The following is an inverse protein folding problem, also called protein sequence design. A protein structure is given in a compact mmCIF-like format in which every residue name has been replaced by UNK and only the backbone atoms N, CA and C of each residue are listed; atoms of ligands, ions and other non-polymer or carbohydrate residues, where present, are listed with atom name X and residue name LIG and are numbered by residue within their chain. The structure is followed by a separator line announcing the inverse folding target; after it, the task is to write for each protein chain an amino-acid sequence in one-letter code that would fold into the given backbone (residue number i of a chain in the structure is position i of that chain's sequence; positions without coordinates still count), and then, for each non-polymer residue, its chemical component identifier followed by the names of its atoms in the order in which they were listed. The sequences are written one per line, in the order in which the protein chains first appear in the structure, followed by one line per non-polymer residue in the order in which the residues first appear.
data_IF_399269951382
#
_entry.id   IF_399269951382
#
_cell.length_a   1.000
_cell.length_b   1.000
_cell.length_c   1.000
_cell.angle_alpha   90.00
_cell.angle_beta   90.00
_cell.angle_gamma   90.00
#
_symmetry.space_group_name_H-M   'P 1'
#
loop_
_entity.id
_entity.type
_entity.pdbx_description
1 polymer ?
#
# COMPACT_ATOMS: atom_id res chain seq x y z
N UNK A 1 9.65 -38.39 9.26
CA UNK A 1 9.48 -37.09 9.52
C UNK A 1 9.94 -36.52 11.10
N UNK A 2 10.71 -35.99 11.48
CA UNK A 2 10.91 -35.90 13.45
C UNK A 2 9.96 -35.08 13.20
N UNK A 3 9.77 -35.39 15.74
CA UNK A 3 8.36 -34.44 15.84
C UNK A 3 9.09 -33.51 15.54
N UNK A 4 9.93 -32.55 15.56
CA UNK A 4 10.04 -30.86 15.67
C UNK A 4 10.06 -30.49 14.33
N UNK A 5 10.33 -31.31 13.23
CA UNK A 5 9.53 -30.47 11.94
C UNK A 5 8.31 -30.78 11.90
N UNK A 6 7.25 -31.54 12.38
CA UNK A 6 6.25 -31.41 12.31
C UNK A 6 5.58 -30.05 12.87
N UNK A 7 6.06 -30.22 14.24
CA UNK A 7 5.71 -28.74 15.37
C UNK A 7 5.86 -27.98 14.21
N UNK A 8 7.04 -27.60 14.11
CA UNK A 8 7.44 -26.30 13.01
C UNK A 8 6.53 -25.86 11.71
N UNK A 9 6.21 -27.40 11.12
CA UNK A 9 5.40 -27.23 9.76
C UNK A 9 3.92 -26.96 10.45
N UNK A 10 3.44 -27.60 11.11
CA UNK A 10 1.98 -27.01 11.87
C UNK A 10 2.07 -25.09 12.01
N UNK A 11 3.11 -25.11 12.62
CA UNK A 11 3.32 -23.69 13.38
C UNK A 11 2.98 -22.79 12.45
N UNK A 12 3.52 -23.01 10.83
CA UNK A 12 3.82 -22.20 9.94
C UNK A 12 2.15 -22.45 9.52
N UNK A 13 1.30 -23.54 9.14
CA UNK A 13 0.42 -23.52 8.37
C UNK A 13 -1.13 -23.48 9.60
N UNK A 14 -0.62 -22.97 10.93
CA UNK A 14 -1.56 -22.25 11.46
C UNK A 14 -1.81 -20.78 11.12
N UNK A 15 -0.53 -20.21 11.33
CA UNK A 15 -0.12 -18.90 10.86
C UNK A 15 -0.55 -18.74 9.27
N UNK A 16 -0.35 -19.21 8.44
CA UNK A 16 -0.87 -19.25 7.26
C UNK A 16 -2.49 -19.29 7.10
N UNK A 17 -3.48 -20.07 8.18
CA UNK A 17 -4.64 -19.72 7.98
C UNK A 17 -5.01 -18.68 8.87
N UNK A 18 -4.39 -18.15 9.97
CA UNK A 18 -4.72 -17.01 10.48
C UNK A 18 -4.62 -15.66 9.63
N UNK A 19 -3.21 -15.69 8.65
CA UNK A 19 -3.50 -15.00 7.65
C UNK A 19 -4.39 -14.82 6.78
N UNK A 20 -4.90 -15.69 6.05
CA UNK A 20 -5.91 -16.38 5.10
C UNK A 20 -7.37 -15.34 5.73
N UNK A 21 -7.48 -16.06 6.98
CA UNK A 21 -8.57 -15.83 7.34
C UNK A 21 -8.82 -14.05 7.66
N UNK A 22 -7.60 -13.55 8.07
CA UNK A 22 -7.77 -11.71 7.93
C UNK A 22 -7.96 -11.77 6.71
N UNK A 23 -7.49 -11.92 5.45
CA UNK A 23 -7.59 -11.51 4.18
C UNK A 23 -9.34 -12.11 3.24
N UNK A 24 -9.92 -12.99 4.37
CA UNK A 24 -11.19 -13.64 4.02
C UNK A 24 -10.68 -14.42 2.52
N UNK A 25 -9.76 -15.23 2.82
CA UNK A 25 -9.76 -16.00 1.30
C UNK A 25 -8.95 -17.75 2.28
N UNK A 26 -8.61 -18.15 1.25
CA UNK A 26 -8.47 -19.86 1.43
C UNK A 26 -6.51 -19.66 2.00
N UNK A 27 -5.67 -20.51 3.07
CA UNK A 27 -4.45 -20.63 3.16
C UNK A 27 -3.80 -20.78 1.99
N UNK A 28 -4.16 -21.50 1.08
CA UNK A 28 -3.24 -22.08 -0.35
C UNK A 28 -2.94 -20.66 -1.35
N UNK A 29 -3.54 -19.50 -1.04
CA UNK A 29 -3.18 -18.79 -1.52
C UNK A 29 -2.21 -17.26 -1.00
N UNK A 30 -1.64 -17.94 -0.03
CA UNK A 30 -1.00 -16.78 1.07
C UNK A 30 0.64 -17.71 0.71
N UNK A 31 1.86 -16.26 0.15
CA UNK A 31 3.36 -16.66 0.37
C UNK A 31 3.65 -15.75 1.50
N UNK A 32 4.68 -16.31 2.25
CA UNK A 32 5.34 -15.41 2.81
C UNK A 32 6.60 -15.57 2.50
N UNK A 33 6.79 -14.18 2.92
CA UNK A 33 8.11 -13.80 1.88
C UNK A 33 9.10 -12.52 3.07
N UNK A 34 10.22 -11.84 2.81
CA UNK A 34 10.72 -11.59 3.65
C UNK A 34 10.46 -10.26 4.17
N UNK A 35 8.94 -9.72 3.57
CA UNK A 35 8.77 -8.42 3.55
C UNK A 35 8.47 -8.18 2.47
N UNK A 36 7.56 -6.54 2.65
CA UNK A 36 6.49 -5.88 1.60
C UNK A 36 7.19 -5.64 0.21
N UNK A 37 8.72 -5.44 0.60
CA UNK A 37 9.97 -4.95 -0.78
C UNK A 37 9.72 -6.75 -1.68
N UNK A 38 9.77 -7.78 -0.66
CA UNK A 38 10.39 -9.18 -1.59
C UNK A 38 8.15 -9.33 -2.37
N UNK A 39 7.47 -8.91 -1.55
CA UNK A 39 6.30 -9.26 -2.15
C UNK A 39 6.14 -8.40 -3.12
N UNK A 40 5.89 -7.29 -3.34
CA UNK A 40 5.78 -6.37 -4.22
C UNK A 40 6.87 -6.54 -5.96
N UNK A 41 7.90 -7.30 -5.16
CA UNK A 41 8.87 -7.37 -5.87
C UNK A 41 8.42 -8.59 -7.04
N UNK A 42 7.91 -9.80 -6.19
CA UNK A 42 6.94 -11.21 -6.48
C UNK A 42 5.70 -10.88 -7.46
N UNK A 43 5.18 -9.82 -6.81
CA UNK A 43 3.78 -9.57 -7.37
C UNK A 43 3.95 -8.80 -9.22
N UNK A 44 5.04 -8.06 -9.20
CA UNK A 44 5.48 -7.14 -9.95
C UNK A 44 6.28 -7.83 -11.29
N UNK A 45 7.18 -8.32 -10.90
CA UNK A 45 8.08 -9.02 -11.76
C UNK A 45 7.89 -10.38 -12.01
N UNK A 46 7.06 -11.31 -10.71
CA UNK A 46 6.36 -12.45 -11.30
C UNK A 46 5.43 -12.63 -12.22
N UNK A 47 4.52 -11.50 -12.83
CA UNK A 47 3.40 -11.25 -13.37
C UNK A 47 4.05 -10.65 -14.91
N UNK A 48 5.29 -10.12 -15.03
CA UNK A 48 5.81 -9.43 -16.11
C UNK A 48 6.85 -10.97 -16.79
N UNK A 49 7.41 -11.46 -15.89
CA UNK A 49 8.44 -12.41 -16.42
C UNK A 49 7.29 -13.84 -16.80
N UNK A 50 6.24 -14.15 -16.28
CA UNK A 50 4.99 -15.15 -16.47
C UNK A 50 4.89 -14.18 -18.06
N UNK A 51 4.28 -12.98 -18.50
CA UNK A 51 3.57 -12.73 -19.63
C UNK A 51 4.56 -13.24 -20.73
N UNK A 52 6.06 -12.45 -20.54
CA UNK A 52 7.34 -12.25 -21.01
C UNK A 52 7.06 -13.85 -21.42
N UNK A 53 7.40 -15.03 -20.99
CA UNK A 53 6.89 -16.22 -20.93
C UNK A 53 6.12 -16.94 -22.05
N UNK A 54 4.91 -16.18 -21.89
CA UNK A 54 3.16 -17.10 -22.51
C UNK A 54 4.03 -16.21 -24.23
N UNK A 55 4.39 -14.71 -24.15
CA UNK A 55 4.68 -13.92 -25.02
C UNK A 55 6.22 -13.73 -26.35
N UNK A 56 6.60 -14.96 -26.32
CA UNK A 56 7.74 -14.94 -26.69
C UNK A 56 8.18 -14.14 -27.83
N UNK A 57 6.44 -14.68 -28.69
CA UNK A 57 7.59 -13.87 -30.02
C UNK A 57 6.33 -12.47 -30.50
N UNK A 58 5.70 -12.22 -29.54
CA UNK A 58 4.73 -10.90 -29.72
C UNK A 58 5.02 -10.29 -28.70
N UNK A 59 5.22 -8.78 -28.71
CA UNK A 59 5.25 -8.16 -27.24
C UNK A 59 3.89 -7.02 -26.83
N UNK A 60 2.95 -8.45 -27.52
CA UNK A 60 1.68 -8.23 -26.52
C UNK A 60 1.32 -8.18 -24.89
N UNK A 61 0.63 -7.40 -24.79
CA UNK A 61 0.39 -7.27 -22.76
C UNK A 61 1.68 -7.03 -22.15
N UNK A 62 2.01 -5.86 -22.40
CA UNK A 62 3.84 -4.96 -21.75
C UNK A 62 3.17 -3.65 -21.87
N UNK A 63 2.01 -3.55 -20.74
CA UNK A 63 1.89 -2.19 -20.17
C UNK A 63 1.60 -2.27 -18.81
N UNK A 64 1.69 -1.50 -18.14
CA UNK A 64 1.53 -1.33 -16.68
C UNK A 64 0.83 -0.18 -16.28
N UNK A 65 0.18 0.06 -15.80
CA UNK A 65 -0.74 0.94 -15.08
C UNK A 65 -0.38 1.09 -13.29
N UNK A 66 -0.21 2.21 -12.90
CA UNK A 66 0.90 2.41 -11.64
C UNK A 66 0.27 4.28 -11.32
N UNK A 67 0.68 4.40 -9.85
CA UNK A 67 0.91 5.55 -10.00
C UNK A 67 2.14 6.25 -8.93
N UNK A 68 1.94 7.27 -9.15
CA UNK A 68 3.48 8.69 -8.97
C UNK A 68 3.31 8.52 -7.30
N UNK A 69 2.76 8.13 -6.56
CA UNK A 69 2.97 7.70 -5.23
C UNK A 69 3.36 6.24 -4.78
N UNK A 70 3.71 5.88 -5.35
CA UNK A 70 3.63 4.58 -4.92
C UNK A 70 4.92 4.57 -3.90
N UNK A 71 5.13 3.02 -3.30
CA UNK A 71 6.35 3.03 -2.58
C UNK A 71 7.38 2.62 -3.83
N UNK A 72 9.17 2.87 -3.36
CA UNK A 72 10.27 2.53 -4.12
C UNK A 72 10.33 0.88 -4.73
N UNK A 73 9.57 -0.25 -3.57
CA UNK A 73 9.54 -1.36 -3.71
C UNK A 73 8.81 -1.77 -4.65
N UNK A 74 7.66 -0.69 -5.19
CA UNK A 74 6.95 -0.54 -6.27
C UNK A 74 6.98 -0.35 -7.36
N UNK A 75 7.95 1.21 -7.40
CA UNK A 75 8.31 2.17 -8.31
C UNK A 75 9.63 1.10 -9.02
N UNK A 76 10.59 1.22 -8.46
CA UNK A 76 11.49 0.59 -8.88
C UNK A 76 11.23 -1.16 -9.74
N UNK A 77 11.14 -1.81 -9.25
CA UNK A 77 10.62 -2.79 -10.26
C UNK A 77 9.90 -2.62 -11.10
N UNK A 78 8.99 -1.62 -11.27
CA UNK A 78 8.13 -0.76 -12.93
C UNK A 78 9.25 -0.15 -13.38
N UNK A 79 10.38 0.73 -12.87
CA UNK A 79 11.67 1.59 -13.75
C UNK A 79 12.32 0.40 -14.26
N UNK A 80 12.69 -0.95 -13.61
CA UNK A 80 13.61 -2.07 -14.00
C UNK A 80 12.56 -2.47 -15.25
N UNK A 81 11.27 -2.63 -15.55
CA UNK A 81 10.37 -3.22 -16.72
C UNK A 81 10.62 -2.18 -17.51
N UNK A 82 10.11 -1.09 -17.23
CA UNK A 82 10.02 -0.16 -18.65
C UNK A 82 11.69 0.19 -18.88
N UNK A 83 12.81 0.03 -18.69
CA UNK A 83 14.02 -0.05 -19.30
C UNK A 83 14.17 -1.07 -19.95
N UNK A 84 13.59 -2.70 -19.73
CA UNK A 84 13.20 -3.80 -20.68
C UNK A 84 12.01 -3.65 -21.62
N UNK A 85 11.39 -2.74 -21.98
CA UNK A 85 10.78 -2.25 -22.95
C UNK A 85 9.21 -2.76 -22.77
N UNK A 86 8.95 -2.43 -21.39
CA UNK A 86 7.41 -2.37 -21.18
C UNK A 86 6.99 -0.57 -21.06
N UNK A 87 5.66 -0.40 -21.34
CA UNK A 87 5.13 0.39 -21.27
C UNK A 87 4.35 0.69 -19.86
N UNK A 88 4.48 2.24 -19.62
CA UNK A 88 4.17 2.49 -17.86
C UNK A 88 3.18 3.56 -18.06
N UNK A 89 2.28 3.69 -17.42
CA UNK A 89 1.47 4.81 -17.08
C UNK A 89 1.26 5.23 -15.72
N UNK A 90 1.94 6.09 -15.24
CA UNK A 90 2.35 6.78 -13.89
C UNK A 90 0.75 7.62 -13.86
N UNK A 91 -0.14 7.36 -13.18
CA UNK A 91 -1.27 7.77 -13.04
C UNK A 91 -1.05 9.01 -11.82
N UNK A 92 -1.80 10.42 -12.46
CA UNK A 92 -1.31 11.45 -11.66
C UNK A 92 -2.15 11.37 -10.09
N UNK A 93 -1.90 12.16 -9.19
CA UNK A 93 -2.99 12.30 -8.32
C UNK A 93 -3.46 13.97 -8.06
N UNK A 94 -4.32 13.89 -7.26
CA UNK A 94 -4.82 15.28 -6.73
C UNK A 94 -3.69 15.81 -5.70
N UNK A 95 -4.31 16.98 -5.00
CA UNK A 95 -3.79 17.79 -4.08
C UNK A 95 -3.53 16.40 -3.00
N UNK A 96 -4.70 15.69 -2.46
CA UNK A 96 -4.99 15.30 -1.64
C UNK A 96 -3.85 13.47 -1.78
N UNK A 97 -3.34 13.41 -2.69
CA UNK A 97 -2.35 12.43 -3.38
C UNK A 97 -3.73 10.95 -3.41
N UNK A 98 -4.50 11.58 -4.06
CA UNK A 98 -5.70 10.54 -4.54
C UNK A 98 -6.36 10.71 -6.11
N UNK A 99 -5.94 9.01 -6.09
CA UNK A 99 -6.56 8.77 -7.90
C UNK A 99 -7.55 9.43 -8.22
N UNK A 100 -7.50 10.00 -9.63
CA UNK A 100 -9.01 10.29 -10.46
C UNK A 100 -9.67 8.47 -10.85
N UNK A 101 -10.64 7.95 -10.65
CA UNK A 101 -11.39 6.96 -11.20
C UNK A 101 -10.92 6.89 -12.80
N UNK A 102 -11.90 8.14 -13.31
CA UNK A 102 -11.96 8.78 -14.69
C UNK A 102 -10.57 8.39 -15.42
N UNK A 103 -9.62 8.95 -15.09
CA UNK A 103 -8.16 8.69 -15.17
C UNK A 103 -7.55 7.28 -15.75
N UNK A 104 -8.13 7.01 -14.26
CA UNK A 104 -7.90 5.14 -14.19
C UNK A 104 -8.50 4.79 -15.24
N UNK A 105 -9.79 4.53 -15.48
CA UNK A 105 -10.46 3.84 -16.85
C UNK A 105 -9.89 4.63 -17.80
N UNK A 106 -9.12 5.91 -18.36
CA UNK A 106 -8.70 6.03 -19.47
C UNK A 106 -7.45 5.43 -19.55
N UNK A 107 -6.36 5.00 -18.99
CA UNK A 107 -5.68 4.38 -18.49
C UNK A 107 -5.59 3.06 -18.84
N UNK A 108 -6.49 2.14 -18.90
CA UNK A 108 -7.16 0.78 -19.09
C UNK A 108 -6.63 0.91 -20.93
N UNK A 109 -5.72 -0.34 -21.84
CA UNK A 109 -5.50 -0.95 -22.68
C UNK A 109 -5.69 -2.00 -22.47
N UNK A 110 -6.21 -2.72 -24.12
CA UNK A 110 -6.40 -3.92 -24.01
C UNK A 110 -4.89 -4.86 -24.04
N UNK A 111 -3.95 -4.23 -24.08
CA UNK A 111 -2.14 -4.55 -23.74
C UNK A 111 -2.33 -4.70 -22.34
N UNK A 112 -2.51 -4.13 -21.52
CA UNK A 112 -2.89 -3.85 -20.13
C UNK A 112 -2.59 -5.41 -19.28
N UNK A 113 -1.33 -5.68 -18.48
CA UNK A 113 -1.10 -6.83 -18.25
C UNK A 113 -1.27 -6.70 -16.63
N UNK A 114 -0.64 -5.26 -16.27
CA UNK A 114 -0.34 -5.31 -14.85
C UNK A 114 -1.37 -3.89 -14.35
N UNK A 115 -1.88 -3.91 -13.39
CA UNK A 115 -2.44 -2.58 -12.60
C UNK A 115 -1.84 -2.51 -11.18
N UNK A 116 -0.75 -1.91 -10.74
CA UNK A 116 -0.25 -2.04 -9.08
C UNK A 116 -0.46 -0.26 -8.94
N UNK A 117 -1.33 -0.82 -7.52
CA UNK A 117 -1.80 0.86 -6.42
C UNK A 117 -1.71 0.59 -5.33
N UNK A 118 -1.24 1.05 -4.77
CA UNK A 118 -1.06 1.07 -3.08
C UNK A 118 -2.35 1.17 -2.54
N UNK A 119 -2.80 0.74 -1.87
CA UNK A 119 -4.04 0.88 -0.69
C UNK A 119 -3.85 2.24 0.30
N UNK A 120 -3.00 2.99 0.18
CA UNK A 120 -2.66 4.04 1.77
C UNK A 120 -1.40 3.83 1.14
N UNK A 121 -1.35 5.48 1.65
CA UNK A 121 0.19 6.55 1.00
C UNK A 121 0.75 6.41 2.53
N UNK A 122 2.07 6.27 2.79
CA UNK A 122 3.02 6.05 3.17
C UNK A 122 3.65 7.20 3.84
N UNK A 123 3.00 8.49 3.12
CA UNK A 123 3.61 9.63 3.48
C UNK A 123 2.60 10.93 4.48
N UNK A 124 1.54 10.78 2.92
CA UNK A 124 0.50 11.71 3.26
C UNK A 124 -0.55 11.29 3.65
N UNK A 125 -0.35 9.67 3.83
CA UNK A 125 -1.72 8.74 4.56
C UNK A 125 -3.00 8.04 3.70
N UNK A 126 -2.80 9.23 2.23
CA UNK A 126 -4.19 9.31 1.57
C UNK A 126 -4.24 7.97 1.21
N UNK A 127 -5.91 7.39 1.13
CA UNK A 127 -6.50 6.16 1.32
C UNK A 127 -6.89 5.86 -0.28
N UNK A 128 -6.43 5.03 -1.25
CA UNK A 128 -6.69 5.33 -2.61
C UNK A 128 -8.11 3.98 -2.93
N UNK A 129 -9.25 4.51 -3.40
CA UNK A 129 -10.24 3.79 -3.80
C UNK A 129 -10.35 2.54 -4.41
N UNK A 130 -9.82 1.94 -3.89
CA UNK A 130 -8.87 0.22 -4.17
C UNK A 130 -10.45 -0.48 -4.59
N UNK A 131 -10.97 -0.46 -4.02
CA UNK A 131 -12.85 -1.58 -4.59
C UNK A 131 -13.71 -0.77 -5.70
N UNK A 132 -13.46 0.28 -5.41
CA UNK A 132 -13.93 1.40 -6.80
C UNK A 132 -12.99 0.67 -7.86
N UNK A 133 -11.87 1.18 -7.72
CA UNK A 133 -10.73 0.24 -9.07
C UNK A 133 -10.84 -1.20 -9.65
N UNK A 134 -10.75 -2.18 -8.43
CA UNK A 134 -11.12 -3.09 -8.75
C UNK A 134 -12.64 -3.33 -9.92
N UNK A 135 -13.55 -2.33 -9.61
CA UNK A 135 -14.73 -3.06 -9.85
C UNK A 135 -14.62 -2.49 -11.13
N UNK A 136 -14.25 -1.37 -11.90
CA UNK A 136 -13.94 -0.74 -12.90
C UNK A 136 -12.81 -2.11 -14.02
N UNK A 137 -11.92 -2.45 -13.41
CA UNK A 137 -11.32 -3.66 -13.81
C UNK A 137 -11.94 -4.92 -13.28
N UNK A 138 -12.93 -5.33 -13.22
CA UNK A 138 -14.01 -6.17 -13.75
C UNK A 138 -14.74 -5.75 -15.12
N UNK A 139 -15.19 -4.66 -14.71
CA UNK A 139 -16.18 -4.26 -15.70
C UNK A 139 -14.97 -4.42 -17.62
N UNK A 140 -13.74 -3.96 -17.23
CA UNK A 140 -12.98 -4.01 -18.33
C UNK A 140 -12.96 -4.77 -18.67
N UNK A 141 -12.51 -6.25 -18.02
CA UNK A 141 -12.36 -7.61 -18.00
C UNK A 141 -13.39 -8.39 -18.89
N UNK A 142 -15.04 -7.94 -18.83
CA UNK A 142 -15.90 -8.43 -18.94
C UNK A 142 -16.28 -8.29 -20.33
N UNK A 143 -15.73 -6.53 -20.80
CA UNK A 143 -15.58 -6.14 -22.13
C UNK A 143 -14.73 -6.58 -23.06
N UNK A 144 -13.68 -7.23 -22.22
CA UNK A 144 -12.15 -7.89 -23.63
C UNK A 144 -12.87 -9.16 -23.64
N UNK A 145 -13.30 -10.02 -22.75
CA UNK A 145 -13.87 -11.08 -22.87
C UNK A 145 -15.50 -11.21 -24.24
N UNK A 146 -16.33 -9.99 -23.79
CA UNK A 146 -17.17 -10.05 -25.09
C UNK A 146 -16.74 -9.84 -26.59
N UNK A 147 -15.68 -8.73 -26.86
CA UNK A 147 -15.03 -8.62 -27.64
C UNK A 147 -14.43 -9.63 -28.40
N UNK A 148 -13.38 -10.57 -28.27
CA UNK A 148 -13.23 -11.72 -27.97
C UNK A 148 -13.89 -13.40 -28.51
N UNK A 149 -15.43 -13.38 -27.97
CA UNK A 149 -16.63 -14.03 -28.09
C UNK A 149 -16.68 -13.84 -29.19
N UNK A 150 -17.12 -12.66 -29.93
CA UNK A 150 -17.80 -12.37 -31.23
C UNK A 150 -17.10 -12.46 -32.39
N UNK A 151 -15.38 -12.52 -32.03
CA UNK A 151 -14.55 -13.06 -33.14
C UNK A 151 -14.41 -14.54 -33.33
N UNK A 152 -14.77 -15.33 -32.39
CA UNK A 152 -14.49 -16.56 -32.53
C UNK A 152 -16.21 -17.55 -32.17
N UNK A 153 -16.49 -18.86 -32.90
CA UNK A 153 -17.53 -19.23 -32.59
C UNK A 153 -18.04 -20.26 -31.36
N UNK A 154 -19.12 -21.10 -31.06
CA UNK A 154 -19.47 -21.05 -29.76
C UNK A 154 -19.61 -21.46 -28.51
N UNK A 155 -20.26 -21.24 -27.44
CA UNK A 155 -19.99 -21.69 -26.09
C UNK A 155 -20.16 -23.10 -25.35
N UNK A 156 -18.78 -23.43 -25.06
CA UNK A 156 -18.53 -24.65 -24.41
C UNK A 156 -19.24 -24.25 -22.92
N UNK A 157 -20.84 -24.57 -22.91
CA UNK A 157 -21.25 -24.80 -21.61
C UNK A 157 -20.63 -25.41 -20.51
N UNK A 158 -20.03 -25.34 -19.61
CA UNK A 158 -19.68 -25.48 -18.55
C UNK A 158 -19.61 -24.72 -17.28
N UNK A 159 -20.69 -24.41 -15.97
CA UNK A 159 -21.37 -23.83 -15.02
C UNK A 159 -19.59 -23.63 -13.98
N UNK A 160 -18.99 -22.91 -14.22
CA UNK A 160 -17.81 -22.61 -13.03
C UNK A 160 -18.16 -21.46 -12.20
N UNK A 161 -17.51 -20.98 -10.72
CA UNK A 161 -18.50 -19.89 -10.51
C UNK A 161 -17.73 -18.82 -11.15
N UNK A 162 -18.51 -17.49 -10.82
CA UNK A 162 -17.16 -16.59 -11.44
C UNK A 162 -16.52 -15.92 -11.21
N UNK A 163 -16.34 -16.08 -9.91
CA UNK A 163 -14.95 -16.13 -9.33
C UNK A 163 -13.99 -16.42 -9.28
N UNK A 164 -13.92 -17.87 -10.23
CA UNK A 164 -12.62 -18.88 -9.96
C UNK A 164 -12.57 -18.17 -11.73
N UNK A 165 -12.37 -17.45 -12.33
CA UNK A 165 -12.84 -17.16 -13.91
C UNK A 165 -11.08 -16.05 -13.96
N UNK A 166 -9.65 -16.40 -13.79
CA UNK A 166 -8.95 -15.70 -14.51
C UNK A 166 -8.71 -15.58 -15.80
N UNK A 167 -9.16 -14.18 -16.34
CA UNK A 167 -8.64 -14.43 -17.99
C UNK A 167 -7.40 -14.91 -18.40
N UNK A 168 -7.59 -16.27 -19.23
CA UNK A 168 -6.19 -16.56 -19.49
C UNK A 168 -5.62 -15.28 -20.50
N UNK A 169 -4.24 -14.65 -20.29
CA UNK A 169 -3.26 -13.65 -20.04
C UNK A 169 -4.08 -12.36 -20.59
N UNK A 170 -5.25 -12.23 -19.21
CA UNK A 170 -5.87 -11.03 -18.57
C UNK A 170 -5.37 -10.49 -17.71
N UNK A 171 -5.39 -8.99 -17.56
CA UNK A 171 -4.98 -7.68 -16.92
C UNK A 171 -5.04 -7.92 -15.53
N UNK A 172 -4.24 -7.77 -14.59
CA UNK A 172 -3.62 -8.49 -12.98
C UNK A 172 -3.98 -7.21 -12.33
N UNK A 173 -4.78 -7.17 -11.48
CA UNK A 173 -4.47 -6.85 -10.10
C UNK A 173 -3.68 -6.76 -9.14
N UNK A 174 -2.75 -5.65 -8.50
CA UNK A 174 -2.31 -5.74 -7.31
C UNK A 174 -2.49 -4.31 -6.85
N UNK A 175 -2.21 -4.53 -5.35
CA UNK A 175 -2.20 -3.91 -4.16
C UNK A 175 -1.07 -3.88 -3.39
N UNK A 176 -0.67 -2.90 -3.23
CA UNK A 176 0.24 -2.72 -1.51
C UNK A 176 -0.17 -1.95 -0.65
N UNK A 177 -0.91 -3.05 -0.06
CA UNK A 177 -1.57 -3.03 1.82
C UNK A 177 -0.71 -2.60 2.93
N UNK A 178 0.53 -2.33 2.52
CA UNK A 178 1.69 -2.54 3.91
C UNK A 178 0.85 -1.22 4.69
N UNK A 179 0.85 -0.17 4.69
CA UNK A 179 0.16 1.03 5.16
C UNK A 179 -0.92 0.40 5.81
N UNK A 180 -2.05 -0.15 4.65
CA UNK A 180 -3.68 0.06 5.13
C UNK A 180 -4.04 -1.22 6.28
N UNK A 181 -2.98 -2.57 6.06
CA UNK A 181 -2.85 -3.33 7.09
C UNK A 181 -3.58 -3.41 8.36
N UNK A 182 -3.05 -2.07 8.79
CA UNK A 182 -3.35 -1.80 10.44
C UNK A 182 -4.46 -1.39 10.41
N UNK A 183 -5.26 -0.30 10.28
CA UNK A 183 -6.13 0.79 9.90
C UNK A 183 -7.81 0.13 9.06
N UNK A 184 -7.56 -0.56 7.97
CA UNK A 184 -8.37 -0.96 6.67
C UNK A 184 -9.04 -2.16 6.55
N UNK A 185 -9.76 -2.92 6.21
CA UNK A 185 -10.30 -4.19 5.65
C UNK A 185 -9.53 -4.18 4.34
N UNK A 186 -9.11 -5.38 4.40
CA UNK A 186 -7.70 -6.16 3.55
C UNK A 186 -8.94 -7.32 3.18
N UNK A 187 -10.30 -7.22 2.62
CA UNK A 187 -10.88 -8.34 2.23
C UNK A 187 -10.79 -8.35 0.86
N UNK A 188 -10.09 -9.27 0.13
CA UNK A 188 -9.73 -9.20 -0.95
C UNK A 188 -11.22 -9.25 -2.37
N UNK A 189 -12.08 -10.03 -2.10
CA UNK A 189 -12.58 -10.07 -2.61
C UNK A 189 -13.62 -8.85 -2.93
N UNK A 190 -13.77 -8.04 -1.75
CA UNK A 190 -14.69 -6.46 -1.56
C UNK A 190 -13.49 -5.82 -2.24
N UNK A 191 -12.08 -6.24 -2.05
CA UNK A 191 -11.35 -5.13 -2.86
C UNK A 191 -10.68 -5.71 -4.76
N UNK A 192 -11.52 -6.64 -4.61
CA UNK A 192 -11.21 -7.50 -6.12
C UNK A 192 -9.90 -7.41 -6.44
N UNK A 193 -9.09 -7.32 -5.80
CA UNK A 193 -7.32 -7.67 -5.74
C UNK A 193 -7.29 -8.85 -6.03
N UNK A 194 -6.26 -9.42 -7.34
CA UNK A 194 -5.59 -10.87 -7.83
C UNK A 194 -4.73 -11.09 -6.55
N UNK A 195 -3.92 -9.99 -6.17
CA UNK A 195 -2.75 -9.87 -5.58
C UNK A 195 -2.67 -8.49 -4.74
N UNK A 196 -2.04 -9.23 -3.30
CA UNK A 196 -1.81 -8.28 -2.51
C UNK A 196 -0.94 -8.49 -1.16
N UNK A 197 0.17 -7.26 -0.87
CA UNK A 197 1.03 -7.43 -0.29
C UNK A 197 0.72 -6.72 1.16
N UNK A 198 1.39 -7.55 2.01
CA UNK A 198 1.98 -6.47 3.43
C UNK A 198 2.59 -7.22 4.13
N UNK A 199 3.10 -6.53 5.05
CA UNK A 199 4.59 -6.90 6.20
C UNK A 199 4.07 -6.60 7.52
N UNK A 200 4.87 -7.51 8.28
CA UNK A 200 4.47 -7.71 10.01
C UNK A 200 5.03 -6.46 10.50
N UNK A 201 6.00 -5.66 9.62
CA UNK A 201 6.63 -4.47 10.78
C UNK A 201 5.57 -3.33 10.60
N UNK A 202 4.45 -3.25 10.04
CA UNK A 202 3.74 -2.21 9.96
C UNK A 202 2.50 -2.56 10.88
N UNK A 203 2.08 -3.56 11.24
CA UNK A 203 0.93 -4.00 12.05
C UNK A 203 1.70 -4.53 13.84
N UNK A 204 2.93 -3.80 14.26
CA UNK A 204 3.38 -4.46 15.53
C UNK A 204 4.34 -5.92 15.25
N UNK A 205 4.36 -6.46 14.28
CA UNK A 205 4.90 -7.73 14.06
C UNK A 205 6.36 -7.82 14.15
N UNK A 206 7.24 -8.98 13.72
CA UNK A 206 8.30 -8.77 13.35
C UNK A 206 8.63 -8.29 12.09
N UNK A 207 10.04 -7.34 12.31
CA UNK A 207 10.91 -6.98 10.93
C UNK A 207 11.18 -8.80 10.25
N UNK A 208 11.71 -8.46 8.61
CA UNK A 208 11.76 -9.28 7.68
C UNK A 208 10.62 -10.31 7.88
N UNK A 209 9.74 -10.08 7.37
CA UNK A 209 8.88 -10.90 7.09
C UNK A 209 7.21 -10.15 6.74
N UNK A 210 6.54 -10.83 5.83
CA UNK A 210 5.97 -10.50 5.01
C UNK A 210 4.85 -11.48 4.59
N UNK A 211 3.88 -10.93 3.55
CA UNK A 211 2.80 -12.33 2.85
C UNK A 211 2.65 -11.32 1.51
N UNK A 212 2.72 -12.77 0.42
CA UNK A 212 1.72 -11.97 -1.04
C UNK A 212 0.34 -12.85 -0.52
N UNK A 213 -0.77 -12.07 -0.55
CA UNK A 213 -1.42 -12.66 -1.59
C UNK A 213 -1.65 -13.25 -2.62
N UNK A 214 -2.20 -13.90 -3.12
CA UNK A 214 -2.07 -14.34 -4.35
C UNK A 214 -3.64 -15.41 -4.73
N UNK A 215 -4.55 -14.49 -5.46
CA UNK A 215 -5.57 -15.39 -6.06
C UNK A 215 -5.43 -16.63 -6.74
N UNK A 216 -6.14 -17.57 -6.43
CA UNK A 216 -6.35 -19.23 -7.11
C UNK A 216 -6.30 -18.86 -8.33
N UNK A 217 -5.13 -19.73 -9.58
CA UNK A 217 -5.32 -19.56 -10.98
C UNK A 217 -4.23 -18.78 -11.27
N UNK A 218 -4.33 -17.88 -10.44
CA UNK A 218 -2.91 -16.79 -11.39
C UNK A 218 -1.41 -17.49 -10.88
N UNK A 219 -1.11 -17.28 -12.04
CA UNK A 219 0.35 -17.71 -12.26
C UNK A 219 1.83 -16.67 -12.43
N UNK A 220 2.55 -16.95 -11.62
CA UNK A 220 3.56 -15.81 -11.47
C UNK A 220 4.84 -17.07 -11.60
N UNK A 221 6.01 -16.45 -12.03
CA UNK A 221 7.24 -16.79 -11.71
C UNK A 221 7.98 -16.25 -10.54
N UNK A 222 8.72 -17.12 -10.07
CA UNK A 222 9.55 -17.34 -8.65
C UNK A 222 10.55 -16.22 -9.23
N UNK A 223 10.61 -15.85 -8.20
CA UNK A 223 12.46 -14.59 -8.15
C UNK A 223 13.56 -15.37 -7.87
N UNK A 224 12.91 -16.22 -6.60
CA UNK A 224 14.12 -17.11 -6.47
C UNK A 224 14.13 -18.42 -6.33
N UNK A 225 14.49 -19.42 -7.01
CA UNK A 225 14.62 -21.00 -7.40
C UNK A 225 15.36 -21.57 -6.47
N UNK A 226 14.81 -22.77 -6.35
CA UNK A 226 15.23 -23.81 -5.16
C UNK A 226 14.45 -24.84 -4.69
N UNK A 227 14.27 -25.13 -3.31
CA UNK A 227 13.14 -26.08 -3.12
C UNK A 227 11.65 -26.09 -3.50
N UNK A 228 11.12 -26.49 -2.77
CA UNK A 228 9.32 -26.18 -3.13
C UNK A 228 8.77 -25.63 -2.01
N UNK A 229 9.45 -25.44 -1.01
CA UNK A 229 9.31 -24.32 -0.02
C UNK A 229 8.02 -23.17 -0.78
N UNK A 230 6.86 -22.63 0.46
CA UNK A 230 6.00 -21.43 -0.10
C UNK A 230 5.21 -22.39 -1.98
N UNK A 231 4.70 -22.89 -1.95
CA UNK A 231 4.35 -23.51 -3.03
C UNK A 231 4.87 -23.25 -4.45
N UNK A 232 6.37 -23.74 -4.20
CA UNK A 232 7.40 -23.05 -5.34
C UNK A 232 7.63 -21.96 -5.40
N UNK A 233 6.89 -20.95 -4.86
CA UNK A 233 6.95 -19.39 -5.38
C UNK A 233 8.17 -18.47 -4.25
N UNK A 234 8.56 -19.19 -3.15
CA UNK A 234 9.57 -18.08 -2.48
C UNK A 234 10.29 -19.50 -1.48
N UNK A 235 11.39 -20.00 -2.63
CA UNK A 235 12.41 -21.22 -2.06
C UNK A 235 13.35 -20.46 -1.08
N UNK A 236 13.84 -21.88 -0.16
CA UNK A 236 14.53 -21.13 0.78
C UNK A 236 13.72 -21.89 2.26
N UNK A 237 14.52 -22.45 3.29
CA UNK A 237 13.99 -22.56 4.61
C UNK A 237 13.09 -21.41 5.34
N UNK A 238 12.29 -21.71 5.79
CA UNK A 238 11.22 -21.12 5.90
C UNK A 238 11.35 -20.05 7.05
N UNK A 239 11.00 -19.01 7.40
CA UNK A 239 11.35 -18.27 8.61
C UNK A 239 10.62 -18.77 9.56
N UNK A 240 10.56 -19.81 10.18
CA UNK A 240 9.42 -20.20 10.75
C UNK A 240 9.03 -19.11 12.35
N UNK A 241 10.09 -18.68 13.37
CA UNK A 241 10.17 -17.69 14.17
C UNK A 241 9.19 -16.16 13.59
N UNK A 242 9.62 -15.55 12.39
CA UNK A 242 8.97 -14.24 11.69
C UNK A 242 7.30 -14.74 11.43
N UNK A 243 6.99 -15.61 10.89
CA UNK A 243 5.95 -16.58 9.87
C UNK A 243 4.67 -16.58 11.14
N UNK A 244 5.50 -17.14 12.56
CA UNK A 244 4.55 -17.14 13.33
C UNK A 244 4.57 -15.74 14.34
N UNK A 245 5.45 -14.79 14.04
CA UNK A 245 4.99 -13.86 14.51
C UNK A 245 4.20 -13.06 14.04
N UNK A 246 4.28 -12.83 12.49
CA UNK A 246 3.71 -12.41 11.52
C UNK A 246 2.01 -12.79 11.84
N UNK A 247 1.49 -13.96 12.29
CA UNK A 247 0.19 -15.05 12.22
C UNK A 247 -0.19 -14.49 14.09
N UNK A 248 0.70 -14.10 14.69
CA UNK A 248 0.35 -13.80 16.00
C UNK A 248 -0.08 -11.83 15.98
N UNK A 249 0.93 -11.28 15.51
CA UNK A 249 0.64 -10.18 15.18
C UNK A 249 -1.17 -9.55 14.22
N UNK A 250 -1.50 -10.36 13.25
CA UNK A 250 -2.52 -10.63 12.24
C UNK A 250 -3.46 -11.37 13.66
N UNK A 251 -3.52 -12.11 14.46
CA UNK A 251 -4.47 -12.35 15.89
C UNK A 251 -4.87 -11.20 16.23
N UNK A 252 -3.69 -10.13 17.32
CA UNK A 252 -4.08 -8.95 18.05
C UNK A 252 -4.43 -8.03 16.89
N UNK A 253 -4.47 -7.91 15.69
CA UNK A 253 -5.04 -6.85 14.91
C UNK A 253 -6.21 -7.04 14.63
N UNK A 254 -6.81 -8.52 14.52
CA UNK A 254 -8.38 -9.12 14.38
C UNK A 254 -8.82 -8.75 16.30
N UNK A 255 -8.39 -8.43 17.16
CA UNK A 255 -9.35 -8.42 18.22
C UNK A 255 -9.08 -7.05 18.26
N UNK A 256 -8.65 -6.45 17.87
CA UNK A 256 -8.78 -4.31 17.46
C UNK A 256 -10.15 -3.99 17.09
N UNK A 257 -10.87 -3.27 18.65
CA UNK A 257 -12.11 -2.51 18.02
C UNK A 257 -11.75 -1.45 17.24
N UNK A 258 -12.60 -0.63 17.05
CA UNK A 258 -13.14 0.48 16.44
C UNK A 258 -12.64 1.63 16.74
N UNK A 259 -13.37 1.51 18.66
CA UNK A 259 -12.51 2.32 19.23
C UNK A 259 -11.06 3.06 19.85
N UNK A 260 -10.62 2.13 19.21
CA UNK A 260 -8.68 2.33 19.48
C UNK A 260 -8.10 3.11 18.28
N UNK A 261 -8.65 2.82 16.64
CA UNK A 261 -9.12 3.35 15.24
C UNK A 261 -9.29 5.20 15.84
N UNK A 262 -10.72 5.16 16.27
CA UNK A 262 -11.15 6.52 16.54
C UNK A 262 -10.20 7.03 18.01
N UNK A 263 -9.73 6.42 18.99
CA UNK A 263 -8.71 7.07 19.99
C UNK A 263 -7.56 7.72 19.35
N UNK A 264 -6.99 7.56 17.96
CA UNK A 264 -5.74 7.43 17.45
C UNK A 264 -6.10 8.78 16.75
N UNK A 265 -7.10 8.62 15.53
CA UNK A 265 -7.83 9.86 15.08
C UNK A 265 -8.12 11.12 15.94
N UNK A 266 -8.81 10.84 16.90
CA UNK A 266 -8.98 11.96 17.94
C UNK A 266 -7.38 12.66 18.53
N UNK A 267 -6.79 11.74 18.62
CA UNK A 267 -4.88 12.35 19.15
C UNK A 267 -4.60 12.89 18.07
N UNK A 268 -4.66 12.54 16.64
CA UNK A 268 -4.35 13.08 15.35
C UNK A 268 -4.50 14.81 15.60
N UNK A 269 -5.98 14.53 15.11
CA UNK A 269 -6.77 15.48 15.59
C UNK A 269 -6.22 16.77 16.53
N UNK A 270 -6.33 16.48 17.56
CA UNK A 270 -5.60 17.50 18.94
C UNK A 270 -4.45 18.01 18.43
N UNK A 271 -3.29 16.85 18.00
CA UNK A 271 -2.29 17.25 17.60
C UNK A 271 -2.09 17.91 16.70
N UNK A 272 -3.16 18.07 15.48
CA UNK A 272 -3.01 19.05 14.48
C UNK A 272 -3.88 20.52 15.19
N UNK A 273 -4.89 20.14 15.50
CA UNK A 273 -5.43 22.24 16.29
C UNK A 273 -4.58 22.67 17.17
N UNK A 274 -3.86 21.94 17.92
CA UNK A 274 -2.63 22.37 18.60
C UNK A 274 -1.33 22.93 17.94
N UNK A 275 -1.27 22.31 16.86
CA UNK A 275 -0.46 23.01 15.89
C UNK A 275 -0.47 24.23 14.79
N UNK A 276 -1.85 24.47 14.39
CA UNK A 276 -2.37 25.24 14.05
C UNK A 276 -2.63 26.39 14.40
N UNK A 277 -2.72 26.10 15.78
CA UNK A 277 -3.14 27.38 17.31
C UNK A 277 -1.25 28.24 17.72
N UNK A 278 -0.48 27.23 17.70
CA UNK A 278 0.60 27.33 18.06
C UNK A 278 1.68 27.67 17.27
N UNK A 279 1.53 27.29 16.48
CA UNK A 279 2.54 27.78 15.13
C UNK A 279 1.80 28.93 13.65
N UNK A 280 2.66 29.80 13.09
CA UNK A 280 2.57 30.17 12.35
C UNK A 280 3.14 29.84 10.77
N UNK A 281 2.52 29.85 9.81
CA UNK A 281 3.16 29.51 8.42
C UNK A 281 2.96 28.27 8.64
N UNK A 282 2.10 26.78 8.62
CA UNK A 282 1.89 25.17 8.87
C UNK A 282 1.08 25.10 7.86
N UNK A 283 1.23 24.40 7.20
CA UNK A 283 0.25 23.80 6.24
C UNK A 283 0.54 22.43 6.09
N UNK A 284 -1.25 21.53 6.21
CA UNK A 284 -1.60 20.04 6.26
C UNK A 284 -1.18 19.68 4.82
N UNK A 285 -0.38 18.65 4.28
CA UNK A 285 0.03 17.94 3.49
C UNK A 285 -1.13 16.61 3.07
N UNK A 286 -1.54 16.73 2.39
CA UNK A 286 -2.50 15.27 1.71
C UNK A 286 -4.03 16.00 2.28
N UNK A 287 -5.06 14.66 2.36
CA UNK A 287 -6.13 14.96 2.78
C UNK A 287 -6.71 15.84 3.92
N UNK A 288 -7.89 16.29 3.85
CA UNK A 288 -7.97 17.12 4.80
C UNK A 288 -8.44 16.21 6.06
N UNK A 289 -8.20 16.87 7.42
CA UNK A 289 -8.98 16.11 8.46
C UNK A 289 -10.08 16.01 9.41
N UNK A 290 -10.99 16.62 8.65
CA UNK A 290 -12.07 16.95 8.36
C UNK A 290 -13.44 16.15 7.88
N UNK A 291 -14.34 15.35 8.35
CA UNK A 291 -15.50 14.67 7.67
C UNK A 291 -15.08 15.25 6.48
N UNK A 292 -15.39 14.27 5.41
CA UNK A 292 -15.75 14.29 3.99
C UNK A 292 -17.00 14.68 4.20
N UNK A 293 -17.88 15.89 3.74
CA UNK A 293 -18.87 15.57 3.35
C UNK A 293 -19.62 14.52 2.27
N UNK A 294 -20.41 14.26 2.36
CA UNK A 294 -20.84 13.37 1.44
C UNK A 294 -21.14 13.27 0.05
N UNK A 295 -19.56 13.34 -0.88
CA UNK A 295 -19.35 13.29 -2.14
C UNK A 295 -20.65 13.32 -3.25
N UNK A 296 -21.12 14.53 -3.70
CA UNK A 296 -22.22 14.40 -4.17
C UNK A 296 -21.72 13.93 -5.63
N UNK A 297 -22.72 12.74 -6.16
CA UNK A 297 -22.49 12.07 -7.25
C UNK A 297 -21.78 11.05 -7.55
N UNK A 298 -22.44 9.68 -7.12
CA UNK A 298 -22.17 8.60 -7.07
C UNK A 298 -23.69 7.62 -6.45
N UNK A 299 -24.54 7.34 -7.47
CA UNK A 299 -26.03 6.77 -6.93
C UNK A 299 -25.24 4.97 -6.82
N UNK A 300 -24.79 5.03 -5.54
CA UNK A 300 -24.20 3.51 -5.07
C UNK A 300 -24.62 3.15 -3.73
N UNK A 301 -25.99 2.78 -3.79
CA UNK A 301 -26.36 2.47 -2.45
C UNK A 301 -25.64 1.25 -1.77
N UNK A 302 -24.87 1.90 -0.59
CA UNK A 302 -24.90 0.70 0.18
C UNK A 302 -23.25 0.44 0.61
N UNK A 303 -22.67 1.36 0.77
CA UNK A 303 -20.85 1.03 1.39
C UNK A 303 -20.29 2.16 1.72
N UNK A 304 -20.52 3.50 2.07
CA UNK A 304 -19.92 4.86 2.22
C UNK A 304 -20.66 5.27 3.15
N UNK A 305 -20.64 4.77 4.67
CA UNK A 305 -21.10 5.17 5.99
C UNK A 305 -19.68 5.45 6.23
N UNK A 306 -18.58 5.93 6.31
CA UNK A 306 -17.04 6.72 7.02
C UNK A 306 -15.86 6.18 6.49
N UNK A 307 -16.09 6.18 5.09
CA UNK A 307 -14.30 5.74 4.99
C UNK A 307 -13.42 7.17 4.58
N UNK A 308 -12.83 7.08 5.30
CA UNK A 308 -11.46 7.87 5.71
C UNK A 308 -11.01 8.43 4.63
N UNK A 309 -10.53 9.40 4.32
CA UNK A 309 -9.77 9.72 2.95
C UNK A 309 -8.39 9.60 3.20
N UNK A 310 -8.00 9.62 4.59
CA UNK A 310 -6.83 9.92 5.32
C UNK A 310 -6.41 8.66 6.25
N UNK A 311 -5.29 7.71 6.52
CA UNK A 311 -4.87 7.22 7.61
C UNK A 311 -5.37 7.70 9.07
N UNK A 312 -5.43 7.11 9.83
CA UNK A 312 -5.72 7.32 11.63
C UNK A 312 -4.74 8.03 12.16
N UNK A 313 -4.06 7.60 11.64
CA UNK A 313 -2.67 7.90 12.67
C UNK A 313 -1.07 8.83 11.82
N UNK A 314 -1.84 9.33 10.78
CA UNK A 314 -0.14 9.84 9.94
C UNK A 314 -1.13 11.80 9.68
N UNK A 315 0.11 12.14 10.07
CA UNK A 315 0.28 13.73 10.35
C UNK A 315 1.10 14.23 9.45
N UNK A 316 1.01 14.41 7.97
CA UNK A 316 2.63 15.48 7.32
C UNK A 316 1.71 16.46 7.67
N UNK A 317 3.14 17.82 7.93
CA UNK A 317 3.05 19.29 8.00
C UNK A 317 4.36 19.75 7.47
N UNK A 318 3.85 21.03 6.50
CA UNK A 318 4.80 21.54 6.14
C UNK A 318 5.25 22.86 7.18
N UNK A 319 5.99 23.07 7.41
CA UNK A 319 6.50 24.32 8.42
C UNK A 319 7.23 24.98 7.55
N UNK A 320 6.64 26.47 7.02
CA UNK A 320 7.16 26.96 5.57
C UNK A 320 8.25 27.99 6.44
N UNK A 321 9.17 27.75 5.69
CA UNK A 321 10.30 28.85 5.71
C UNK A 321 11.30 27.67 6.72
N UNK A 322 10.93 26.75 7.16
CA UNK A 322 12.17 26.12 7.90
C UNK A 322 12.74 24.57 6.87
N UNK A 323 13.47 24.26 7.56
CA UNK A 323 14.34 23.13 6.59
C UNK A 323 13.83 22.05 7.38
N UNK A 324 13.53 20.98 6.67
CA UNK A 324 12.90 19.85 7.33
C UNK A 324 14.53 18.58 7.91
N UNK A 325 15.13 18.87 7.71
CA UNK A 325 16.47 18.21 8.09
C UNK A 325 16.69 18.60 9.31
N UNK A 326 17.35 20.10 9.85
CA UNK A 326 17.11 20.88 10.87
C UNK A 326 16.49 20.56 11.53
N UNK A 327 15.02 20.70 11.42
CA UNK A 327 13.82 19.82 11.91
C UNK A 327 13.97 18.95 12.63
N UNK A 328 14.14 17.63 12.21
CA UNK A 328 14.62 16.30 12.41
C UNK A 328 15.46 16.30 13.32
N UNK A 329 16.88 16.54 13.29
CA UNK A 329 17.86 16.71 14.20
C UNK A 329 17.48 17.54 15.52
N UNK A 330 16.67 18.59 15.78
CA UNK A 330 16.63 19.35 16.84
C UNK A 330 15.40 18.81 17.43
N UNK A 331 14.61 17.57 16.90
CA UNK A 331 13.29 17.44 17.56
C UNK A 331 14.15 15.94 17.97
N UNK A 332 14.87 15.17 17.53
CA UNK A 332 15.47 13.81 18.07
C UNK A 332 16.41 14.45 18.58
N UNK A 333 16.92 15.66 19.12
CA UNK A 333 17.83 15.78 20.00
C UNK A 333 17.14 16.28 21.35
N UNK A 334 15.96 16.17 21.06
CA UNK A 334 14.78 16.13 22.13
C UNK A 334 13.84 14.92 22.46
N UNK A 335 14.73 14.10 22.14
CA UNK A 335 13.97 12.83 22.21
C UNK A 335 12.47 12.83 21.44
N UNK A 336 12.01 12.95 20.38
CA UNK A 336 11.11 13.16 19.77
C UNK A 336 11.49 12.56 18.10
N UNK A 337 11.02 11.86 17.49
CA UNK A 337 11.60 11.00 16.28
C UNK A 337 10.18 10.96 15.61
N UNK A 338 11.40 11.53 14.40
CA UNK A 338 9.95 11.86 13.27
C UNK A 338 10.75 11.73 12.03
N UNK A 339 9.97 11.84 10.84
CA UNK A 339 10.53 11.82 9.27
C UNK A 339 10.20 13.16 8.09
N UNK A 340 11.10 12.88 7.31
CA UNK A 340 10.80 13.77 6.25
C UNK A 340 10.21 12.96 5.26
N UNK A 341 9.48 13.24 4.17
CA UNK A 341 8.76 12.36 3.69
C UNK A 341 8.87 10.63 3.36
N UNK A 342 10.31 10.67 2.75
CA UNK A 342 10.70 9.31 2.41
C UNK A 342 11.78 9.28 3.52
N UNK A 343 11.50 8.20 4.84
CA UNK A 343 12.68 7.72 5.65
C UNK A 343 13.32 6.80 4.90
N UNK A 344 13.38 6.15 3.47
CA UNK A 344 14.20 4.86 2.91
C UNK A 344 15.19 5.35 1.79
N UNK A 345 14.84 6.60 1.55
CA UNK A 345 15.80 7.42 0.42
C UNK A 345 17.29 7.30 0.86
N UNK A 346 17.66 6.78 0.59
CA UNK A 346 19.47 6.70 1.20
C UNK A 346 20.54 8.11 0.33
N UNK A 347 19.59 8.76 -0.28
CA UNK A 347 19.77 10.18 -0.74
C UNK A 347 19.31 11.14 0.34
N UNK A 348 20.19 12.05 1.16
CA UNK A 348 20.00 12.97 1.98
C UNK A 348 19.32 14.08 1.21
N UNK A 349 19.52 14.02 0.06
CA UNK A 349 19.27 15.53 -1.06
C UNK A 349 17.56 15.06 -1.59
N UNK A 350 17.11 14.37 -1.84
CA UNK A 350 15.94 14.05 -2.58
C UNK A 350 14.80 14.40 -1.70
N UNK A 351 13.83 15.24 -2.53
CA UNK A 351 12.64 15.53 -2.37
C UNK A 351 11.31 14.62 -2.10
N UNK A 352 10.88 14.56 -1.20
CA UNK A 352 9.26 13.73 -1.44
C UNK A 352 8.80 13.85 -2.93
N UNK A 353 9.17 12.66 -3.88
CA UNK A 353 8.48 12.46 -4.88
C UNK A 353 6.92 11.96 -4.70
N UNK A 354 6.26 11.80 -3.36
CA UNK A 354 4.58 11.49 -3.29
C UNK A 354 4.16 13.49 -3.29
N UNK A 355 4.89 14.36 -2.17
CA UNK A 355 4.97 15.91 -2.18
C UNK A 355 4.84 16.30 -3.67
N UNK A 356 5.88 15.92 -4.23
CA UNK A 356 5.94 16.46 -5.25
C UNK A 356 4.55 16.32 -6.36
N UNK A 357 4.66 14.59 -6.59
CA UNK A 357 3.78 14.13 -7.49
C UNK A 357 2.17 14.52 -7.16
N UNK A 358 1.34 15.54 -5.91
CA UNK A 358 0.59 16.06 -5.18
C UNK A 358 0.68 17.54 -5.63
N UNK A 359 1.15 18.01 -6.32
CA UNK A 359 1.69 19.54 -7.15
C UNK A 359 1.85 20.31 -5.81
N UNK A 360 2.98 20.03 -4.74
CA UNK A 360 3.14 20.95 -3.78
C UNK A 360 4.83 21.59 -4.24
N UNK A 361 4.41 22.82 -4.05
CA UNK A 361 6.00 23.48 -4.54
C UNK A 361 7.08 23.02 -3.53
N UNK A 362 8.49 23.13 -4.07
CA UNK A 362 9.09 22.61 -3.91
C UNK A 362 9.66 23.27 -2.01
N UNK A 363 9.43 24.63 -2.16
CA UNK A 363 9.61 25.13 -0.70
C UNK A 363 8.51 24.71 0.13
N UNK A 364 7.24 24.30 -0.02
CA UNK A 364 6.54 23.68 0.69
C UNK A 364 7.24 21.90 0.95
N UNK A 365 7.23 21.39 0.12
CA UNK A 365 7.89 20.09 0.01
C UNK A 365 9.26 20.22 0.91
N UNK A 366 10.33 20.74 1.10
CA UNK A 366 11.97 20.76 1.63
C UNK A 366 11.11 21.18 3.08
N UNK A 367 10.05 21.26 3.79
CA UNK A 367 9.97 22.11 4.95
C UNK A 367 8.98 21.17 6.22
N UNK A 368 8.50 19.54 4.80
CA UNK A 368 7.70 18.75 5.40
C UNK A 368 7.89 17.71 6.36
N UNK A 369 7.55 17.71 7.79
CA UNK A 369 7.61 16.53 8.88
C UNK A 369 6.05 15.71 8.60
N UNK A 370 6.66 14.48 8.67
CA UNK A 370 5.75 13.58 8.94
C UNK A 370 5.51 13.09 10.46
N UNK A 371 4.77 12.99 11.00
CA UNK A 371 4.46 13.18 12.24
C UNK A 371 3.55 11.49 12.23
N UNK A 372 3.99 10.33 13.06
CA UNK A 372 2.94 9.31 12.52
C UNK A 372 2.93 8.41 14.22
N UNK A 373 1.42 8.66 14.50
CA UNK A 373 0.98 8.08 15.80
C UNK A 373 1.12 6.87 15.49
N UNK A 374 0.86 6.14 17.08
CA UNK A 374 1.32 4.43 17.25
C UNK A 374 -0.23 4.34 17.99
N UNK A 375 0.04 2.84 18.83
CA UNK A 375 -1.38 2.53 20.45
C UNK A 375 -0.43 2.55 21.08
N UNK A 376 1.07 3.16 21.41
CA UNK A 376 1.04 3.62 22.35
C UNK A 376 1.08 5.44 22.82
N UNK A 377 0.74 5.50 21.97
CA UNK A 377 1.02 7.49 21.83
C UNK A 377 -0.45 7.92 22.53
N UNK A 378 -0.08 8.79 23.51
CA UNK A 378 -0.48 9.21 24.72
C UNK A 378 -1.32 10.85 24.76
N UNK A 379 -2.09 11.29 24.84
CA UNK A 379 -2.30 13.28 25.02
C UNK A 379 -0.93 13.54 26.06
N UNK A 380 -0.52 13.16 26.91
CA UNK A 380 0.99 13.69 27.35
C UNK A 380 1.96 13.55 26.45
N UNK A 381 2.19 12.76 25.87
CA UNK A 381 3.14 12.26 24.98
C UNK A 381 3.01 14.33 23.64
N UNK A 382 1.87 13.92 23.10
CA UNK A 382 1.52 15.08 22.60
C UNK A 382 2.00 16.22 23.03
N UNK A 383 1.38 16.32 24.22
CA UNK A 383 1.69 17.81 24.65
C UNK A 383 3.16 18.21 24.86
N UNK A 384 4.00 17.31 25.61
CA UNK A 384 5.26 17.31 25.68
C UNK A 384 6.21 17.48 23.87
N UNK A 385 5.50 17.18 22.80
CA UNK A 385 5.92 17.13 21.69
C UNK A 385 5.57 19.07 21.36
N UNK A 386 4.99 19.52 22.12
CA UNK A 386 3.70 20.78 21.92
C UNK A 386 4.29 21.91 22.66
N UNK A 387 5.39 21.24 23.69
CA UNK A 387 6.33 22.42 24.83
C UNK A 387 7.59 22.46 23.93
N UNK A 388 8.15 21.97 23.09
CA UNK A 388 9.26 21.85 22.40
C UNK A 388 9.14 22.52 20.77
N UNK A 389 7.85 21.83 20.35
CA UNK A 389 8.11 22.45 18.63
C UNK A 389 7.78 23.65 18.45
N UNK A 390 7.26 24.71 18.83
CA UNK A 390 7.23 25.92 18.51
C UNK A 390 8.63 26.46 18.61
N UNK A 391 9.31 25.97 19.92
CA UNK A 391 10.64 26.35 19.58
C UNK A 391 11.52 26.02 19.10
N UNK A 392 11.52 25.27 18.77
CA UNK A 392 12.56 24.57 17.54
C UNK A 392 11.76 25.25 16.40
N UNK A 393 11.26 25.15 15.45
CA UNK A 393 10.22 26.04 14.44
C UNK A 393 11.02 27.46 14.40
N UNK A 394 10.99 28.04 15.65
CA UNK A 394 11.13 29.46 15.69
C UNK A 394 12.69 29.67 15.29
N UNK A 395 13.18 29.34 16.48
CA UNK A 395 14.63 28.88 15.92
C UNK A 395 15.28 28.49 14.79
N UNK A 396 14.85 27.36 13.71
CA UNK A 396 15.05 26.96 12.82
C UNK A 396 14.85 27.78 11.88
N UNK A 397 13.51 28.94 11.75
CA UNK A 397 13.02 30.03 11.00
C UNK A 397 14.44 30.91 11.06
N UNK A 398 15.09 31.27 11.74
CA UNK A 398 16.14 32.31 11.91
C UNK A 398 16.96 32.01 11.73
N UNK A 399 17.37 30.17 11.46
CA UNK A 399 18.72 30.14 10.84
C UNK A 399 18.79 30.20 9.28
N UNK A 400 17.32 30.02 8.83
CA UNK A 400 17.02 29.79 7.76
C UNK A 400 16.90 31.22 6.82
N UNK A 401 16.93 32.07 7.41
CA UNK A 401 17.10 33.63 6.95
C UNK A 401 18.28 34.24 7.15
#
# INVERSE_FOLDING_TARGET
MYQEAVLARTAIEKSRRTVAKFLRTESDTITFTSGGTEANNLAILGVARRQNKQNKQSRQNRHIVTTAIEHQSVLEPIRKLEHEGWEVTYLPVNSEGIVSIEDFKKALRKETALVSIMYANNEVGSIQPIAEIGREILKFRKQLEYGRRNAISPPYRGRRHESERVPRGGLIFHTDACQAAQHLPLHVDTLHADLLTFNGSKIYGPKGIGALYKRRGIMLEPLMYGGGQEFGMRSGTENVPGIVGLGKAVEILQKRNSKEIEEIKKLRNYFWERIQKEIKDVVLNGPSLEVPSPRRGGSGRGLNRGILDRLPNNLNVSFLGCDAEALILYLDASGISVSSGSACSTESDALSHVLLACGYEKKRVQSAIRFTLGRGTTKVQIDRVMKVLPKIVGMVKKIGM
#
